data_IF_347607397210
#
_entry.id   IF_347607397210
#
_cell.length_a   1.000
_cell.length_b   1.000
_cell.length_c   1.000
_cell.angle_alpha   90.00
_cell.angle_beta   90.00
_cell.angle_gamma   90.00
#
_symmetry.space_group_name_H-M   'P 1'
#
loop_
_entity.id
_entity.type
_entity.pdbx_description
1 polymer ?
#
# COMPACT_ATOMS: atom_id res chain seq x y z
N UNK A 1 -18.41 -4.83 7.62
CA UNK A 1 -18.42 -3.86 9.08
C UNK A 1 -17.06 -3.85 9.62
N UNK A 2 -17.23 -5.60 10.78
CA UNK A 2 -16.22 -5.37 11.80
C UNK A 2 -14.81 -5.65 11.45
N UNK A 3 -14.26 -6.73 10.09
CA UNK A 3 -13.27 -6.77 9.88
C UNK A 3 -12.38 -5.94 8.98
N UNK A 4 -13.25 -4.61 8.04
CA UNK A 4 -13.09 -3.84 7.93
C UNK A 4 -12.31 -2.71 8.72
N UNK A 5 -13.04 -2.41 10.09
CA UNK A 5 -12.23 -1.94 10.78
C UNK A 5 -11.25 -2.22 11.35
N UNK A 6 -10.95 -3.49 11.70
CA UNK A 6 -9.62 -4.25 11.99
C UNK A 6 -8.49 -3.95 11.22
N UNK A 7 -8.31 -4.12 9.52
CA UNK A 7 -7.64 -3.94 9.18
C UNK A 7 -7.03 -2.33 8.88
N UNK A 8 -8.43 -1.64 8.68
CA UNK A 8 -7.95 0.07 8.99
C UNK A 8 -6.97 0.42 10.53
N UNK A 9 -7.14 -0.85 11.31
CA UNK A 9 -6.60 -0.38 12.60
C UNK A 9 -5.14 -0.98 12.88
N UNK A 10 -5.00 -2.09 11.76
CA UNK A 10 -3.67 -2.85 11.49
C UNK A 10 -2.74 -1.36 10.53
N UNK A 11 -3.48 -1.09 9.77
CA UNK A 11 -2.93 -0.16 9.02
C UNK A 11 -2.28 0.72 9.63
N UNK A 12 -3.26 1.75 10.68
CA UNK A 12 -2.36 2.37 11.39
C UNK A 12 -1.15 2.29 12.56
N UNK A 13 -1.23 1.07 12.89
CA UNK A 13 -0.13 0.57 14.02
C UNK A 13 1.16 -0.49 13.43
N UNK A 14 1.08 0.28 11.59
CA UNK A 14 2.18 -0.09 11.18
C UNK A 14 3.33 0.86 11.61
N UNK A 15 3.46 2.21 12.06
CA UNK A 15 3.87 3.23 12.39
C UNK A 15 4.60 2.93 13.77
N UNK A 16 3.69 1.81 14.31
CA UNK A 16 4.37 1.59 15.71
C UNK A 16 5.74 0.13 15.56
N UNK A 17 6.02 -0.79 14.73
CA UNK A 17 6.79 -1.34 14.46
C UNK A 17 7.94 -1.07 14.77
N UNK A 18 8.76 -2.09 15.42
CA UNK A 18 10.14 -2.10 15.62
C UNK A 18 11.03 -2.16 15.06
N UNK A 19 11.81 -1.99 15.61
CA UNK A 19 13.57 -2.21 14.43
C UNK A 19 13.79 -3.21 14.00
N UNK A 20 13.31 -4.08 15.23
CA UNK A 20 13.67 -5.67 14.48
C UNK A 20 14.92 -5.78 14.33
N UNK A 21 16.18 -5.25 15.08
CA UNK A 21 17.57 -5.40 14.67
C UNK A 21 17.87 -4.80 13.50
N UNK A 22 17.63 -4.04 12.74
CA UNK A 22 17.43 -3.17 12.37
C UNK A 22 17.99 -1.72 11.92
N UNK A 23 19.00 -0.83 11.43
CA UNK A 23 19.17 0.50 11.34
C UNK A 23 18.23 1.65 11.52
N UNK A 24 17.20 0.98 10.13
CA UNK A 24 16.62 1.64 9.96
C UNK A 24 15.12 0.92 9.65
N UNK A 25 13.87 1.87 10.61
CA UNK A 25 12.73 1.36 10.28
C UNK A 25 11.62 0.70 8.40
N UNK A 26 12.41 1.37 7.98
CA UNK A 26 11.79 1.57 6.61
C UNK A 26 11.39 0.26 5.85
N UNK A 27 12.38 -1.23 5.85
CA UNK A 27 12.62 -2.61 5.41
C UNK A 27 11.42 -2.96 6.69
N UNK A 28 11.64 -3.21 7.81
CA UNK A 28 10.72 -4.03 8.62
C UNK A 28 8.85 -3.25 8.49
N UNK A 29 8.60 -2.22 8.00
CA UNK A 29 7.72 -1.36 8.22
C UNK A 29 7.19 -1.94 6.41
N UNK A 30 7.63 -1.44 5.59
CA UNK A 30 7.38 -2.39 4.34
C UNK A 30 7.49 -3.23 4.05
N UNK A 31 8.00 -4.45 4.60
CA UNK A 31 7.43 -5.87 4.76
C UNK A 31 6.06 -6.06 5.28
N UNK A 32 6.14 -5.70 6.41
CA UNK A 32 4.38 -5.50 6.79
C UNK A 32 3.44 -4.99 6.50
N UNK A 33 3.66 -3.78 6.42
CA UNK A 33 2.64 -3.25 4.85
C UNK A 33 2.48 -4.16 3.54
N UNK A 34 3.71 -4.88 3.18
CA UNK A 34 2.86 -5.88 2.10
C UNK A 34 2.42 -7.04 2.26
N UNK A 35 2.37 -7.65 3.87
CA UNK A 35 1.82 -8.62 4.17
C UNK A 35 0.60 -8.18 4.59
N UNK A 36 0.65 -6.86 4.96
CA UNK A 36 -0.85 -6.22 5.13
C UNK A 36 -2.02 -6.20 3.87
N UNK A 37 -1.38 -5.95 2.92
CA UNK A 37 -1.66 -5.84 1.70
C UNK A 37 -2.14 -6.94 1.00
N UNK A 38 -1.33 -7.64 0.69
CA UNK A 38 -1.90 -8.96 0.55
C UNK A 38 -2.89 -9.96 1.22
N UNK A 39 -3.06 -9.72 2.40
CA UNK A 39 -3.84 -10.10 3.26
C UNK A 39 -5.49 -9.32 3.28
N UNK A 40 -5.54 -8.03 3.01
CA UNK A 40 -6.42 -7.12 2.87
C UNK A 40 -7.20 -7.40 1.33
N UNK A 41 -5.94 -7.79 0.83
CA UNK A 41 -6.70 -8.02 -0.54
C UNK A 41 -7.37 -9.44 -1.20
N UNK A 42 -6.52 -10.13 -0.31
CA UNK A 42 -7.31 -11.43 -0.01
C UNK A 42 -8.77 -11.70 0.56
N UNK A 43 -9.17 -10.95 1.48
CA UNK A 43 -9.89 -10.50 2.34
C UNK A 43 -11.15 -9.92 1.25
N UNK A 44 -10.83 -9.19 0.44
CA UNK A 44 -11.80 -8.37 -0.50
C UNK A 44 -12.54 -9.11 -1.24
N UNK A 45 -11.34 -9.98 -1.65
CA UNK A 45 -11.90 -11.08 -2.59
C UNK A 45 -12.34 -12.11 -2.30
N UNK A 46 -11.96 -12.55 -1.26
CA UNK A 46 -13.26 -13.21 -1.11
C UNK A 46 -14.39 -13.26 -0.10
N UNK A 47 -14.60 -11.91 0.11
CA UNK A 47 -16.10 -11.26 0.56
C UNK A 47 -16.85 -10.71 -0.49
N UNK A 48 -16.22 -9.97 -2.06
CA UNK A 48 -16.84 -9.92 -2.61
C UNK A 48 -16.96 -10.28 -4.01
N UNK A 49 -16.21 -11.12 -4.67
CA UNK A 49 -15.40 -11.83 -5.22
C UNK A 49 -14.64 -10.96 -6.40
N UNK A 50 -13.84 -11.83 -7.13
CA UNK A 50 -12.40 -11.30 -8.00
C UNK A 50 -12.58 -10.16 -9.18
N UNK A 51 -14.31 -10.41 -9.66
CA UNK A 51 -14.84 -9.46 -10.94
C UNK A 51 -15.23 -8.05 -9.99
N UNK A 52 -15.69 -8.31 -9.24
CA UNK A 52 -16.31 -6.64 -8.21
C UNK A 52 -15.28 -6.59 -7.17
N UNK A 53 -14.66 -6.82 -6.74
CA UNK A 53 -12.94 -6.54 -5.82
C UNK A 53 -12.65 -5.87 -6.84
N UNK A 54 -12.43 -5.98 -8.21
CA UNK A 54 -11.64 -5.56 -9.28
C UNK A 54 -12.41 -4.13 -9.57
N UNK A 55 -13.80 -4.13 -9.84
CA UNK A 55 -14.34 -3.17 -10.08
C UNK A 55 -14.58 -1.93 -9.21
N UNK A 56 -14.30 -2.39 -7.68
CA UNK A 56 -14.67 -1.75 -6.53
C UNK A 56 -12.88 -0.89 -6.49
N UNK A 57 -12.08 -1.42 -6.74
CA UNK A 57 -10.63 -1.34 -6.52
C UNK A 57 -10.64 0.34 -7.83
N UNK A 58 -11.06 -0.43 -8.79
CA UNK A 58 -10.36 0.61 -10.21
C UNK A 58 -11.62 1.98 -9.28
N UNK A 59 -12.58 1.83 -8.93
CA UNK A 59 -13.39 3.23 -8.71
C UNK A 59 -12.41 3.62 -7.87
N UNK A 60 -11.71 3.37 -6.51
CA UNK A 60 -10.89 4.05 -5.71
C UNK A 60 -9.49 4.75 -6.74
N UNK A 61 -9.52 4.64 -7.61
CA UNK A 61 -8.39 5.41 -8.41
C UNK A 61 -8.64 6.57 -8.93
N UNK A 62 -10.74 6.77 -9.18
CA UNK A 62 -10.97 8.31 -9.70
C UNK A 62 -11.15 9.43 -8.17
N UNK A 63 -10.39 8.17 -6.93
CA UNK A 63 -10.68 9.49 -5.74
C UNK A 63 -9.40 10.69 -6.30
N UNK A 64 -9.58 11.56 -5.87
CA UNK A 64 -8.38 13.02 -5.84
C UNK A 64 -7.02 12.38 -5.06
N UNK A 65 -7.29 12.13 -3.80
CA UNK A 65 -6.17 11.70 -2.84
C UNK A 65 -5.25 10.35 -3.73
N UNK A 66 -5.88 9.43 -4.11
CA UNK A 66 -5.33 8.75 -5.00
C UNK A 66 -4.58 8.83 -5.96
N UNK A 67 -5.29 9.85 -6.97
CA UNK A 67 -4.50 10.63 -8.15
C UNK A 67 -3.22 11.19 -7.69
N UNK A 68 -3.35 11.96 -6.90
CA UNK A 68 -1.97 12.86 -6.20
C UNK A 68 -1.24 11.86 -5.85
N UNK A 69 -1.68 10.56 -5.07
CA UNK A 69 -0.08 9.82 -4.79
C UNK A 69 -0.12 8.74 -5.93
N UNK A 70 -0.65 8.64 -6.56
CA UNK A 70 -0.57 8.29 -8.27
C UNK A 70 0.43 8.55 -9.07
N UNK A 71 0.55 10.38 -8.75
CA UNK A 71 1.22 11.23 -9.26
C UNK A 71 2.51 11.64 -8.78
N UNK A 72 2.53 11.47 -7.85
CA UNK A 72 3.82 11.18 -6.83
C UNK A 72 4.62 9.80 -6.90
N UNK A 73 4.35 8.86 -7.07
CA UNK A 73 4.31 7.11 -7.78
C UNK A 73 5.41 7.33 -8.75
N UNK A 74 4.53 8.22 -10.16
CA UNK A 74 5.41 8.34 -11.35
C UNK A 74 6.84 9.36 -11.26
N UNK A 75 6.55 10.42 -10.49
CA UNK A 75 7.59 11.28 -10.54
C UNK A 75 8.80 10.49 -9.72
N UNK A 76 8.73 9.56 -8.48
CA UNK A 76 9.23 8.37 -7.74
C UNK A 76 10.02 7.87 -8.99
N UNK A 77 9.30 6.91 -10.35
CA UNK A 77 9.53 6.46 -11.04
C UNK A 77 10.33 7.15 -11.65
N UNK A 78 10.36 8.32 -12.30
CA UNK A 78 11.09 9.26 -13.28
C UNK A 78 12.69 9.52 -12.78
N UNK A 79 12.39 9.88 -11.12
CA UNK A 79 13.61 9.95 -10.46
C UNK A 79 14.45 8.74 -10.57
N UNK A 80 13.85 7.74 -10.35
CA UNK A 80 15.46 6.34 -10.71
C UNK A 80 16.30 6.11 -12.14
N UNK A 81 15.80 6.50 -12.72
CA UNK A 81 16.73 6.72 -14.01
C UNK A 81 17.64 7.52 -13.83
N UNK A 82 17.79 8.27 -12.86
CA UNK A 82 19.27 9.08 -12.35
C UNK A 82 19.95 8.54 -11.59
N UNK A 83 19.63 7.51 -10.95
CA UNK A 83 20.17 7.02 -10.32
C UNK A 83 21.59 6.09 -10.05
N UNK A 84 22.65 6.94 -9.43
CA UNK A 84 23.47 6.12 -9.11
C UNK A 84 24.01 4.57 -8.66
N UNK A 85 23.13 4.19 -7.71
CA UNK A 85 22.56 2.91 -7.31
C UNK A 85 21.93 2.35 -7.56
N UNK A 86 21.92 1.76 -8.70
CA UNK A 86 20.51 1.13 -9.50
C UNK A 86 19.66 0.07 -8.33
N UNK A 87 20.27 -0.74 -7.78
CA UNK A 87 19.98 -1.57 -6.50
C UNK A 87 19.11 -0.78 -5.62
N UNK A 88 19.75 0.04 -4.65
CA UNK A 88 18.54 0.94 -3.76
C UNK A 88 18.17 1.30 -4.48
N UNK A 89 18.16 1.84 -5.46
CA UNK A 89 16.54 2.80 -6.21
C UNK A 89 15.77 1.87 -7.02
N UNK A 90 15.73 0.35 -7.06
CA UNK A 90 14.47 -0.91 -7.12
C UNK A 90 14.16 -0.77 -5.64
N UNK A 91 14.94 -0.83 -4.89
CA UNK A 91 14.54 -1.08 -3.46
C UNK A 91 13.59 0.10 -3.15
N UNK A 92 13.98 1.22 -3.33
CA UNK A 92 12.92 2.22 -3.09
C UNK A 92 11.49 2.45 -3.72
N UNK A 93 12.06 2.14 -4.99
CA UNK A 93 10.91 1.77 -5.72
C UNK A 93 9.76 0.61 -5.28
N UNK A 94 10.14 -0.19 -5.40
CA UNK A 94 9.29 -1.10 -4.38
C UNK A 94 8.21 -0.89 -3.51
N UNK A 95 9.46 0.17 -2.55
CA UNK A 95 8.38 0.71 -1.28
C UNK A 95 7.58 1.28 -1.33
N UNK A 96 7.71 2.45 -2.54
CA UNK A 96 7.15 3.43 -2.84
C UNK A 96 5.29 2.62 -3.79
N UNK A 97 5.73 1.50 -4.13
CA UNK A 97 4.76 0.69 -4.74
C UNK A 97 3.92 -0.25 -4.01
N UNK A 98 4.79 -0.27 -2.62
CA UNK A 98 3.55 -1.05 -1.53
C UNK A 98 2.95 0.31 -0.64
N UNK A 99 3.32 1.06 -0.87
CA UNK A 99 2.71 1.92 -0.06
C UNK A 99 1.23 2.74 -0.97
N UNK A 100 1.67 2.69 -1.96
CA UNK A 100 0.69 2.83 -3.05
C UNK A 100 -0.65 2.03 -3.08
N UNK A 101 -0.19 0.97 -3.18
CA UNK A 101 -1.00 -0.08 -2.58
C UNK A 101 -1.78 0.12 -1.68
N UNK A 102 -1.09 0.00 -0.75
CA UNK A 102 -1.05 0.09 1.03
C UNK A 102 -2.43 1.29 0.95
N UNK A 103 -2.10 2.82 0.02
CA UNK A 103 -3.46 3.49 -0.14
C UNK A 103 -4.57 3.09 -0.82
N UNK A 104 -4.12 2.75 -1.65
CA UNK A 104 -5.53 2.29 -2.48
C UNK A 104 -6.14 1.31 -1.68
N UNK A 105 -5.92 -0.18 -0.93
CA UNK A 105 -6.74 -0.42 -0.13
C UNK A 105 -7.47 0.05 0.94
N UNK A 106 -6.83 1.27 1.42
CA UNK A 106 -7.00 1.81 2.76
C UNK A 106 -8.17 2.89 2.46
N UNK A 107 -8.38 3.48 1.43
CA UNK A 107 -9.24 4.04 0.84
C UNK A 107 -10.38 3.16 0.36
N UNK A 108 -10.15 2.21 -0.23
CA UNK A 108 -11.37 1.21 -0.47
C UNK A 108 -11.78 0.66 0.74
N UNK A 109 -11.01 0.31 1.99
CA UNK A 109 -11.49 -0.17 3.72
C UNK A 109 -12.08 1.29 4.27
N UNK A 110 -11.75 2.25 4.11
CA UNK A 110 -12.60 3.24 4.56
C UNK A 110 -13.98 3.76 4.05
N UNK A 111 -14.08 3.63 2.63
CA UNK A 111 -15.12 4.20 1.86
C UNK A 111 -16.13 2.81 1.80
N UNK A 112 -15.82 1.54 2.31
CA UNK A 112 -17.05 0.72 2.87
C UNK A 112 -17.42 0.36 4.14
N UNK A 113 -17.00 0.95 5.05
CA UNK A 113 -16.92 1.16 6.42
C UNK A 113 -18.41 2.27 6.83
#
# INVERSE_FOLDING_TARGET
>A
MRINKALVLFYILVGLIPYLGTADKIHPQTLYISVLNIVSLGIIIYNSGLIKAFNNLTKTLSHRQTIFYFLFAIIAVISTVQSINVIQSLIRLAEVFSQLFAFIILIYLISTI
#
